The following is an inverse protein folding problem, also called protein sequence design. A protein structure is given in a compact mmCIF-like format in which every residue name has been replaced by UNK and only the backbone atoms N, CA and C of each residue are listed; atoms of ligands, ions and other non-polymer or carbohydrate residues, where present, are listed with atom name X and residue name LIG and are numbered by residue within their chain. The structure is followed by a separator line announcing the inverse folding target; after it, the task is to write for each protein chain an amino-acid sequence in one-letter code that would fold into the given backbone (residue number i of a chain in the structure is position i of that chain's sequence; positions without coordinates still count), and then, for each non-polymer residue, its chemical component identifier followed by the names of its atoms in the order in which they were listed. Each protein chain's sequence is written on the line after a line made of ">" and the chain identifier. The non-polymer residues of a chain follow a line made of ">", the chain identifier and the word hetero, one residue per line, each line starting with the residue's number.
data_IF_747168183232
#
_entry.id   IF_747168183232
#
_cell.length_a   1.000
_cell.length_b   1.000
_cell.length_c   1.000
_cell.angle_alpha   90.00
_cell.angle_beta   90.00
_cell.angle_gamma   90.00
#
_symmetry.space_group_name_H-M   'P 1'
#
loop_
_entity.id
_entity.type
_entity.pdbx_description
1 polymer ?
#
# COMPACT_ATOMS: atom_id res chain seq x y z
N UNK A 1 10.74 -14.01 72.48
CA UNK A 1 10.19 -14.50 71.02
C UNK A 1 8.80 -14.43 71.05
N UNK A 2 8.30 -13.13 70.45
CA UNK A 2 7.23 -12.82 69.55
C UNK A 2 6.94 -13.47 68.26
N UNK A 3 5.99 -14.58 68.50
CA UNK A 3 5.56 -15.14 67.62
C UNK A 3 4.63 -14.15 66.56
N UNK A 4 5.43 -14.02 65.70
CA UNK A 4 4.27 -13.18 63.84
C UNK A 4 3.46 -14.23 63.82
N UNK A 5 2.20 -13.99 63.65
CA UNK A 5 0.89 -14.69 63.39
C UNK A 5 0.84 -14.53 61.57
N UNK A 6 0.57 -15.43 61.36
CA UNK A 6 0.68 -15.84 59.60
C UNK A 6 -0.52 -14.65 59.25
N UNK A 7 -0.49 -13.69 58.22
CA UNK A 7 -0.96 -12.97 57.82
C UNK A 7 -2.40 -13.72 56.74
N UNK A 8 -3.48 -13.23 57.38
CA UNK A 8 -4.71 -14.21 56.45
C UNK A 8 -4.70 -14.59 54.71
N UNK A 9 -4.95 -15.03 54.17
CA UNK A 9 -5.30 -15.09 52.80
C UNK A 9 -5.84 -14.30 52.43
N UNK A 10 -5.47 -13.13 51.22
CA UNK A 10 -6.36 -12.87 50.36
C UNK A 10 -8.18 -13.02 50.47
N UNK A 11 -9.10 -12.27 50.91
CA UNK A 11 -10.53 -13.22 51.12
C UNK A 11 -11.26 -12.42 49.60
N UNK A 12 -11.50 -13.03 49.11
CA UNK A 12 -12.11 -12.94 47.87
C UNK A 12 -13.70 -12.10 48.19
N UNK A 13 -13.90 -11.27 48.25
CA UNK A 13 -15.47 -11.09 48.53
C UNK A 13 -16.18 -10.90 47.59
N UNK A 14 -17.43 -11.22 47.42
CA UNK A 14 -18.35 -11.52 46.33
C UNK A 14 -17.92 -10.50 45.25
N UNK A 15 -17.89 -8.70 45.81
CA UNK A 15 -18.19 -7.80 44.87
C UNK A 15 -16.63 -7.84 44.44
N UNK A 16 -15.13 -8.31 44.45
CA UNK A 16 -14.55 -8.51 43.99
C UNK A 16 -14.45 -9.84 42.59
N UNK A 17 -15.28 -10.72 43.38
CA UNK A 17 -15.20 -11.82 42.20
C UNK A 17 -16.21 -11.27 40.85
N UNK A 18 -17.18 -10.99 41.36
CA UNK A 18 -18.59 -10.54 40.43
C UNK A 18 -17.92 -9.22 39.56
N UNK A 19 -17.30 -8.63 40.63
CA UNK A 19 -16.42 -6.86 38.98
C UNK A 19 -15.29 -7.68 38.50
N UNK A 20 -14.75 -8.78 38.47
CA UNK A 20 -13.74 -9.65 38.13
C UNK A 20 -14.15 -10.18 37.17
N UNK A 21 -15.16 -10.65 37.45
CA UNK A 21 -16.10 -11.50 35.92
C UNK A 21 -16.84 -10.67 35.32
N UNK A 22 -17.24 -9.75 35.54
CA UNK A 22 -17.70 -8.75 34.32
C UNK A 22 -16.58 -7.93 33.39
N UNK A 23 -15.68 -7.83 34.40
CA UNK A 23 -14.29 -7.50 33.55
C UNK A 23 -14.06 -8.41 32.41
N UNK A 24 -13.73 -9.78 32.98
CA UNK A 24 -13.56 -10.75 32.21
C UNK A 24 -14.47 -10.82 31.14
N UNK A 25 -15.52 -10.95 31.04
CA UNK A 25 -16.64 -10.84 29.84
C UNK A 25 -16.38 -9.83 29.25
N UNK A 26 -16.30 -8.71 29.93
CA UNK A 26 -16.14 -7.36 28.93
C UNK A 26 -15.41 -7.40 27.97
N UNK A 27 -14.19 -7.95 28.48
CA UNK A 27 -12.68 -7.75 27.66
C UNK A 27 -12.51 -8.97 26.61
N UNK A 28 -13.36 -10.35 27.22
CA UNK A 28 -13.36 -11.13 25.84
C UNK A 28 -14.40 -10.82 25.19
N UNK A 29 -16.03 -10.15 25.43
CA UNK A 29 -16.76 -9.89 24.12
C UNK A 29 -16.06 -8.89 23.20
N UNK A 30 -15.14 -7.60 23.74
CA UNK A 30 -14.34 -6.91 23.22
C UNK A 30 -13.24 -7.44 22.53
N UNK A 31 -12.58 -8.22 22.87
CA UNK A 31 -12.01 -9.19 21.82
C UNK A 31 -12.42 -9.70 20.57
N UNK A 32 -13.75 -10.47 20.68
CA UNK A 32 -14.20 -11.38 20.24
C UNK A 32 -15.16 -10.30 19.10
N UNK A 33 -15.54 -9.09 19.31
CA UNK A 33 -15.88 -8.10 18.56
C UNK A 33 -14.81 -7.65 17.93
N UNK A 34 -13.81 -7.38 18.10
CA UNK A 34 -12.50 -6.88 17.35
C UNK A 34 -12.48 -7.66 16.25
N UNK A 35 -12.55 -9.17 16.82
CA UNK A 35 -11.93 -10.15 15.86
C UNK A 35 -12.94 -10.35 14.54
N UNK A 36 -13.60 -10.45 15.23
CA UNK A 36 -15.45 -10.46 14.17
C UNK A 36 -15.31 -9.30 13.31
N UNK A 37 -15.04 -8.06 13.56
CA UNK A 37 -15.38 -6.73 12.92
C UNK A 37 -13.90 -6.00 12.63
N UNK A 38 -12.61 -7.21 12.25
CA UNK A 38 -11.57 -6.38 12.09
C UNK A 38 -11.49 -5.61 10.58
N UNK A 39 -12.10 -6.11 9.92
CA UNK A 39 -12.27 -5.04 8.91
C UNK A 39 -12.83 -3.67 8.98
N UNK A 40 -13.68 -3.56 9.70
CA UNK A 40 -14.66 -2.36 9.66
C UNK A 40 -13.20 -1.52 10.74
N UNK A 41 -12.83 -2.29 11.93
CA UNK A 41 -11.74 -1.24 12.42
C UNK A 41 -10.85 -1.03 11.71
N UNK A 42 -10.11 -2.26 10.95
CA UNK A 42 -8.64 -1.66 10.26
C UNK A 42 -9.20 -0.92 9.43
N UNK A 43 -10.19 -0.68 8.57
CA UNK A 43 -10.61 0.67 7.63
C UNK A 43 -11.05 2.11 8.35
N UNK A 44 -11.46 2.01 9.34
CA UNK A 44 -11.59 2.82 10.70
C UNK A 44 -9.85 3.64 10.88
N UNK A 45 -9.35 2.70 11.28
CA UNK A 45 -7.67 2.72 11.48
C UNK A 45 -7.44 4.03 10.70
N UNK A 46 -7.35 2.86 9.43
CA UNK A 46 -6.71 3.56 8.14
C UNK A 46 -6.93 4.96 8.03
N UNK A 47 -8.29 4.98 8.06
CA UNK A 47 -9.02 6.79 7.51
C UNK A 47 -8.80 7.41 8.87
N UNK A 48 -8.85 6.98 9.74
CA UNK A 48 -8.20 8.07 11.19
C UNK A 48 -6.54 8.27 11.05
N UNK A 49 -5.68 7.44 10.72
CA UNK A 49 -4.34 7.63 10.35
C UNK A 49 -4.40 8.72 9.05
N UNK A 50 -5.13 8.50 7.84
CA UNK A 50 -5.25 9.22 6.67
C UNK A 50 -5.91 10.59 6.49
N UNK A 51 -6.87 10.68 7.29
CA UNK A 51 -7.20 12.01 7.56
C UNK A 51 -6.13 12.88 9.00
N UNK A 52 -5.95 12.03 9.46
CA UNK A 52 -4.78 12.95 10.62
C UNK A 52 -3.83 13.61 9.63
N UNK A 53 -3.26 12.91 8.72
CA UNK A 53 -2.22 12.80 7.65
C UNK A 53 -2.35 13.85 6.33
N UNK A 54 -3.95 14.04 6.22
CA UNK A 54 -3.94 15.21 5.52
C UNK A 54 -4.25 16.71 6.19
N UNK A 55 -4.60 16.46 7.23
CA UNK A 55 -4.61 18.15 8.08
C UNK A 55 -3.50 18.82 7.89
N UNK A 56 -2.67 18.47 7.74
CA UNK A 56 -1.01 19.66 7.15
C UNK A 56 -1.50 20.28 6.03
N UNK A 57 -1.47 19.54 5.00
CA UNK A 57 -1.64 20.11 3.90
C UNK A 57 -3.46 20.67 3.72
N UNK A 58 -4.19 20.41 4.37
CA UNK A 58 -5.33 21.78 4.61
C UNK A 58 -4.61 22.70 5.31
N UNK A 59 -4.14 22.69 6.04
CA UNK A 59 -3.71 23.76 6.96
C UNK A 59 -2.86 24.38 6.51
N UNK A 60 -1.91 24.10 5.47
CA UNK A 60 -1.00 25.10 4.63
C UNK A 60 -1.90 25.30 3.64
N UNK A 61 -3.22 25.06 2.54
CA UNK A 61 -3.96 25.40 1.68
C UNK A 61 -4.88 26.32 2.73
N UNK A 62 -5.04 26.21 3.85
CA UNK A 62 -5.71 27.91 4.48
C UNK A 62 -4.97 28.60 4.72
N UNK A 63 -3.63 28.31 4.89
CA UNK A 63 -2.53 29.56 5.51
C UNK A 63 -2.85 30.38 3.89
N UNK A 64 -2.60 29.87 2.68
CA UNK A 64 -2.64 30.34 1.27
C UNK A 64 -4.00 31.15 0.96
N UNK A 65 -5.06 31.00 1.98
CA UNK A 65 -6.44 31.92 2.23
C UNK A 65 -7.41 30.80 1.33
N UNK A 66 -7.44 29.60 0.92
CA UNK A 66 -8.39 28.63 1.06
C UNK A 66 -9.44 28.42 2.38
N UNK A 67 -10.67 28.76 2.19
CA UNK A 67 -11.40 28.34 3.33
C UNK A 67 -11.49 26.64 3.93
N UNK A 68 -11.53 26.24 4.96
CA UNK A 68 -10.87 25.09 5.29
C UNK A 68 -11.83 23.57 5.04
N UNK A 69 -12.99 24.05 4.20
CA UNK A 69 -13.80 23.52 3.95
C UNK A 69 -13.55 22.83 2.05
N UNK A 70 -13.37 24.17 2.13
CA UNK A 70 -12.78 23.63 0.77
C UNK A 70 -11.18 23.34 0.18
N UNK A 71 -10.56 23.27 1.24
CA UNK A 71 -9.40 22.97 1.49
C UNK A 71 -8.97 21.56 1.45
N UNK A 72 -10.38 21.04 2.13
CA UNK A 72 -10.68 19.35 3.06
C UNK A 72 -11.25 18.69 1.30
N UNK A 73 -11.94 19.66 0.53
CA UNK A 73 -12.68 18.76 -0.48
C UNK A 73 -11.99 18.91 -1.75
N UNK A 74 -11.27 20.19 -1.87
CA UNK A 74 -9.67 20.03 -2.82
C UNK A 74 -8.79 18.50 -2.88
N UNK A 75 -8.72 18.48 -1.46
CA UNK A 75 -7.75 17.46 -1.34
C UNK A 75 -8.42 16.41 -1.39
N UNK A 76 -9.14 15.96 -0.97
CA UNK A 76 -10.00 14.49 -1.23
C UNK A 76 -10.48 14.49 -2.43
N UNK A 77 -11.68 15.19 -3.37
CA UNK A 77 -10.94 14.90 -4.81
C UNK A 77 -9.92 15.15 -5.80
N UNK A 78 -8.75 15.47 -5.50
CA UNK A 78 -7.49 15.08 -6.03
C UNK A 78 -7.16 14.12 -5.60
N UNK A 79 -7.06 13.52 -4.53
CA UNK A 79 -7.09 11.91 -4.12
C UNK A 79 -7.75 11.07 -5.05
N UNK A 80 -8.94 11.23 -4.90
CA UNK A 80 -10.31 10.60 -5.50
C UNK A 80 -9.99 10.45 -6.85
N UNK A 81 -9.51 12.01 -7.64
CA UNK A 81 -9.36 12.12 -9.11
C UNK A 81 -8.15 11.04 -9.03
N UNK A 82 -7.01 10.72 -8.20
CA UNK A 82 -5.85 10.10 -8.97
C UNK A 82 -6.07 8.20 -8.58
N UNK A 83 -6.57 7.92 -7.72
CA UNK A 83 -7.33 7.02 -7.62
C UNK A 83 -8.78 6.18 -8.45
N UNK A 84 -9.29 7.03 -9.43
CA UNK A 84 -10.00 6.54 -10.18
C UNK A 84 -9.18 6.53 -11.58
N UNK A 85 -8.21 7.52 -11.76
CA UNK A 85 -7.37 7.60 -12.83
C UNK A 85 -6.23 6.26 -12.69
N UNK A 86 -6.31 6.02 -11.48
CA UNK A 86 -5.45 4.63 -11.22
C UNK A 86 -6.13 3.56 -11.86
N UNK A 87 -7.39 3.26 -11.61
CA UNK A 87 -8.21 2.29 -11.77
C UNK A 87 -8.43 2.37 -12.99
N UNK A 88 -8.87 3.55 -13.65
CA UNK A 88 -9.19 3.27 -15.49
C UNK A 88 -8.22 3.14 -16.13
N UNK A 89 -7.32 3.64 -16.01
CA UNK A 89 -5.87 3.64 -16.76
C UNK A 89 -4.88 2.42 -16.65
N UNK A 90 -4.73 1.86 -15.18
CA UNK A 90 -3.47 1.01 -15.08
C UNK A 90 -4.52 -0.54 -15.32
N UNK A 91 -5.60 -0.28 -15.05
CA UNK A 91 -5.97 -2.03 -15.14
C UNK A 91 -6.44 -2.43 -16.63
N UNK A 92 -6.66 -1.46 -17.30
CA UNK A 92 -7.05 -1.81 -19.01
C UNK A 92 -5.35 -2.13 -19.14
N UNK A 93 -4.45 -1.19 -19.30
CA UNK A 93 -3.22 -1.94 -19.52
C UNK A 93 -2.70 -2.78 -18.66
N UNK A 94 -2.82 -3.24 -17.70
CA UNK A 94 -1.83 -4.67 -16.85
C UNK A 94 -2.57 -5.63 -17.95
N UNK A 95 -4.39 -5.73 -17.70
CA UNK A 95 -5.13 -6.16 -18.59
C UNK A 95 -4.32 -7.30 -19.67
N UNK A 96 -4.50 -6.18 -20.71
CA UNK A 96 -4.08 -5.95 -22.44
C UNK A 96 -2.41 -6.68 -22.56
N UNK A 97 -1.58 -6.19 -21.29
CA UNK A 97 -0.15 -6.43 -21.39
C UNK A 97 0.08 -7.60 -21.07
N UNK A 98 -1.03 -8.13 -19.96
CA UNK A 98 -0.88 -9.27 -19.21
C UNK A 98 -0.94 -10.15 -20.03
N UNK A 99 -2.54 -10.66 -21.10
CA UNK A 99 -2.68 -11.22 -21.90
C UNK A 99 -1.47 -11.44 -23.05
N UNK A 100 -1.25 -10.31 -23.55
CA UNK A 100 -0.11 -10.48 -24.56
C UNK A 100 1.27 -11.57 -23.65
N UNK A 101 2.08 -10.74 -22.76
CA UNK A 101 2.37 -11.99 -22.62
C UNK A 101 2.49 -12.92 -22.37
N UNK A 102 0.79 -13.30 -21.89
CA UNK A 102 0.47 -15.23 -22.01
C UNK A 102 0.75 -15.87 -23.14
N UNK A 103 0.31 -14.77 -24.18
CA UNK A 103 0.24 -15.48 -25.88
C UNK A 103 2.22 -15.72 -26.19
N UNK A 104 2.66 -14.68 -25.57
CA UNK A 104 4.40 -14.67 -26.01
C UNK A 104 5.22 -15.27 -25.06
N UNK A 105 4.91 -15.76 -24.29
CA UNK A 105 5.57 -16.88 -23.35
C UNK A 105 6.43 -18.28 -23.99
N UNK A 106 5.32 -18.95 -25.41
CA UNK A 106 5.27 -19.93 -25.42
C UNK A 106 7.08 -19.75 -26.89
N UNK A 107 6.74 -18.78 -27.38
CA UNK A 107 7.96 -17.77 -28.19
C UNK A 107 8.84 -17.96 -27.61
N UNK A 108 8.91 -17.31 -26.74
CA UNK A 108 10.23 -16.56 -25.21
C UNK A 108 10.78 -18.06 -24.50
N UNK A 109 9.68 -19.43 -24.46
CA UNK A 109 10.89 -20.47 -23.94
C UNK A 109 11.29 -20.71 -24.87
N UNK A 110 10.99 -20.75 -26.04
CA UNK A 110 11.43 -21.36 -27.39
C UNK A 110 12.69 -20.69 -27.70
N UNK A 111 12.91 -19.72 -27.85
CA UNK A 111 13.99 -18.67 -28.21
C UNK A 111 14.70 -18.91 -27.00
N UNK A 112 14.67 -19.11 -25.79
CA UNK A 112 15.59 -19.25 -24.51
C UNK A 112 16.37 -20.52 -24.63
N UNK A 113 15.65 -21.54 -25.16
CA UNK A 113 16.11 -22.72 -25.44
C UNK A 113 16.97 -22.94 -26.59
N UNK A 114 16.43 -22.51 -27.57
CA UNK A 114 17.30 -22.25 -29.15
C UNK A 114 18.78 -21.41 -28.51
N UNK A 115 18.51 -20.44 -27.37
CA UNK A 115 19.67 -19.67 -27.19
C UNK A 115 20.63 -20.63 -26.48
N UNK A 116 20.53 -21.10 -25.24
CA UNK A 116 21.21 -22.08 -25.19
C UNK A 116 21.56 -23.41 -25.27
N UNK A 117 21.04 -23.62 -26.20
CA UNK A 117 21.37 -24.59 -27.32
C UNK A 117 22.85 -24.05 -28.60
N UNK A 118 22.60 -22.83 -28.66
CA UNK A 118 23.66 -22.06 -29.30
C UNK A 118 25.33 -21.81 -28.86
N UNK A 119 24.89 -22.01 -27.54
CA UNK A 119 25.96 -21.31 -26.85
C UNK A 119 27.04 -22.28 -26.64
N UNK A 120 28.48 -21.97 -26.57
CA UNK A 120 29.42 -22.59 -26.42
C UNK A 120 30.03 -23.29 -25.50
N UNK A 121 29.25 -22.96 -24.79
CA UNK A 121 29.85 -24.11 -23.16
C UNK A 121 28.99 -25.07 -23.02
N UNK A 122 29.80 -25.97 -22.66
CA UNK A 122 28.87 -27.38 -22.59
C UNK A 122 28.17 -27.73 -21.48
N UNK A 123 28.16 -26.88 -20.31
CA UNK A 123 27.66 -26.81 -19.06
C UNK A 123 26.58 -26.49 -19.20
N UNK A 124 26.44 -24.86 -20.04
CA UNK A 124 24.99 -24.41 -20.17
C UNK A 124 24.18 -25.18 -21.68
N UNK A 125 24.83 -25.45 -22.55
CA UNK A 125 24.20 -26.62 -23.56
C UNK A 125 23.60 -27.65 -22.32
N UNK A 126 23.81 -28.40 -21.65
CA UNK A 126 23.49 -29.43 -20.99
C UNK A 126 22.14 -29.00 -20.12
N UNK A 127 22.29 -27.40 -19.64
CA UNK A 127 21.03 -26.66 -19.42
C UNK A 127 19.88 -27.10 -19.99
N UNK A 128 20.09 -26.72 -21.29
CA UNK A 128 19.09 -27.15 -22.22
C UNK A 128 18.47 -28.40 -22.49
N UNK A 129 19.34 -29.06 -22.25
CA UNK A 129 18.60 -30.68 -21.72
C UNK A 129 17.67 -31.12 -20.83
N UNK A 130 17.70 -30.15 -19.70
CA UNK A 130 16.89 -30.47 -18.38
C UNK A 130 15.56 -29.50 -18.46
N UNK A 131 15.28 -28.38 -19.45
CA UNK A 131 14.43 -27.95 -20.25
C UNK A 131 13.67 -28.92 -20.68
N UNK A 132 12.05 -29.22 -20.37
CA UNK A 132 11.42 -29.85 -20.88
C UNK A 132 11.28 -29.18 -22.39
N UNK A 133 11.38 -29.82 -23.36
CA UNK A 133 10.83 -29.54 -25.43
C UNK A 133 9.72 -29.48 -25.81
N UNK A 134 8.73 -29.53 -24.39
CA UNK A 134 7.39 -28.82 -24.34
C UNK A 134 7.21 -28.08 -22.84
N UNK A 135 6.86 -26.78 -22.90
CA UNK A 135 6.32 -26.51 -22.03
C UNK A 135 4.99 -27.33 -21.75
N UNK A 136 4.49 -27.89 -20.25
CA UNK A 136 3.20 -28.89 -20.19
C UNK A 136 2.04 -27.80 -19.92
N UNK A 137 1.42 -28.29 -21.01
CA UNK A 137 0.12 -27.15 -21.94
C UNK A 137 -0.21 -25.76 -21.62
N UNK A 138 0.84 -25.24 -22.66
CA UNK A 138 0.39 -24.08 -23.45
C UNK A 138 -0.46 -24.41 -24.80
N UNK A 139 -1.04 -24.94 -24.59
CA UNK A 139 -1.92 -25.64 -25.83
C UNK A 139 -2.43 -23.91 -26.08
N UNK A 140 -2.35 -23.66 -27.65
CA UNK A 140 -3.27 -22.93 -28.47
C UNK A 140 -4.80 -22.90 -27.36
N UNK A 141 -5.22 -22.33 -26.33
CA UNK A 141 -6.60 -22.50 -26.34
C UNK A 141 -7.53 -22.23 -27.47
N UNK A 142 -8.07 -23.53 -28.08
CA UNK A 142 -9.00 -23.16 -28.78
C UNK A 142 -10.29 -23.15 -28.21
N UNK A 143 -10.68 -21.94 -27.49
CA UNK A 143 -11.67 -21.43 -27.26
C UNK A 143 -12.34 -22.71 -27.22
N UNK A 144 -12.93 -23.54 -26.87
CA UNK A 144 -14.28 -24.09 -26.70
C UNK A 144 -15.14 -23.29 -25.89
N UNK A 145 -16.48 -22.75 -26.31
CA UNK A 145 -17.51 -22.39 -25.36
C UNK A 145 -17.25 -22.40 -23.81
N UNK A 146 -16.99 -23.25 -23.16
CA UNK A 146 -17.00 -23.17 -21.81
C UNK A 146 -15.27 -22.73 -21.45
N UNK A 147 -14.20 -23.41 -22.09
CA UNK A 147 -12.98 -22.36 -21.80
C UNK A 147 -13.47 -20.29 -21.95
N UNK A 148 -14.00 -19.99 -22.85
CA UNK A 148 -14.82 -18.80 -22.81
C UNK A 148 -15.58 -18.05 -21.77
N UNK A 149 -16.33 -19.16 -21.40
CA UNK A 149 -17.43 -18.76 -20.11
C UNK A 149 -16.53 -18.74 -19.12
N UNK A 150 -15.37 -19.70 -18.88
CA UNK A 150 -14.62 -19.65 -17.61
C UNK A 150 -13.52 -18.49 -17.39
N UNK A 151 -13.38 -18.10 -18.51
CA UNK A 151 -12.68 -16.78 -18.63
C UNK A 151 -13.08 -15.55 -18.41
N UNK A 152 -14.40 -15.44 -19.20
CA UNK A 152 -15.41 -14.93 -18.31
C UNK A 152 -15.34 -14.72 -16.99
N UNK A 153 -15.99 -15.85 -16.18
CA UNK A 153 -16.13 -15.81 -15.18
C UNK A 153 -14.97 -15.37 -14.37
N UNK A 154 -13.64 -15.79 -14.29
CA UNK A 154 -12.56 -15.12 -14.32
C UNK A 154 -12.11 -13.57 -14.44
N UNK A 155 -12.53 -12.76 -15.38
CA UNK A 155 -12.44 -11.38 -15.78
C UNK A 155 -13.53 -10.99 -14.74
N UNK A 156 -14.83 -11.16 -15.02
CA UNK A 156 -15.81 -10.94 -13.61
C UNK A 156 -15.53 -11.14 -12.22
N UNK A 157 -14.32 -12.36 -12.00
CA UNK A 157 -13.92 -12.33 -10.75
C UNK A 157 -12.86 -11.32 -10.50
N UNK A 158 -11.93 -10.90 -11.19
CA UNK A 158 -11.48 -9.84 -11.64
C UNK A 158 -11.95 -7.93 -11.26
N UNK A 159 -13.29 -8.26 -11.70
CA UNK A 159 -13.62 -6.61 -12.12
C UNK A 159 -14.33 -6.32 -10.59
N UNK A 160 -15.08 -7.66 -10.07
CA UNK A 160 -15.50 -8.09 -8.53
C UNK A 160 -14.15 -7.47 -7.33
N UNK A 161 -12.89 -7.98 -7.50
CA UNK A 161 -12.03 -7.57 -6.69
C UNK A 161 -11.70 -6.14 -6.96
N UNK A 162 -11.58 -6.10 -7.75
CA UNK A 162 -11.03 -4.57 -8.05
C UNK A 162 -12.70 -3.95 -8.20
N UNK A 163 -13.86 -3.80 -8.08
CA UNK A 163 -14.67 -3.05 -7.44
C UNK A 163 -14.75 -3.23 -5.55
N UNK A 164 -14.76 -4.42 -5.41
CA UNK A 164 -14.04 -4.07 -3.84
C UNK A 164 -13.23 -3.54 -3.14
N UNK A 165 -11.88 -3.39 -3.79
CA UNK A 165 -11.16 -2.86 -3.51
C UNK A 165 -11.06 -1.01 -4.09
N UNK A 166 -11.48 -0.94 -4.83
CA UNK A 166 -12.35 0.62 -5.33
C UNK A 166 -13.08 1.07 -4.07
N UNK A 167 -14.16 0.60 -3.54
CA UNK A 167 -15.32 0.77 -3.35
C UNK A 167 -14.75 0.94 -1.35
N UNK A 168 -13.94 -0.04 -1.20
CA UNK A 168 -12.85 0.43 0.31
C UNK A 168 -12.40 1.44 0.49
N UNK A 169 -11.50 1.20 -0.72
CA UNK A 169 -10.71 2.87 -0.91
C UNK A 169 -11.54 4.16 -0.45
N UNK A 170 -13.10 4.17 -1.33
CA UNK A 170 -13.72 5.47 -1.84
C UNK A 170 -14.18 5.72 0.36
N UNK A 171 -14.55 3.95 0.44
CA UNK A 171 -15.02 4.18 2.05
C UNK A 171 -14.14 4.84 2.88
N UNK A 172 -12.76 4.30 2.84
CA UNK A 172 -11.70 4.95 3.52
C UNK A 172 -11.25 6.50 3.36
N UNK A 173 -11.34 6.60 2.19
CA UNK A 173 -11.81 8.42 1.71
C UNK A 173 -12.51 8.56 2.37
N UNK A 174 -14.42 8.66 2.69
CA UNK A 174 -15.27 9.19 3.22
C UNK A 174 -14.85 9.70 4.57
N UNK A 175 -14.32 8.40 4.94
CA UNK A 175 -14.43 8.43 7.19
C UNK A 175 -13.02 9.50 7.04
N UNK A 176 -12.12 9.46 6.43
CA UNK A 176 -11.05 10.00 6.58
C UNK A 176 -11.45 11.87 6.68
N UNK A 177 -11.98 11.97 5.24
CA UNK A 177 -13.36 13.39 5.01
C UNK A 177 -13.49 13.53 6.43
N UNK A 178 -14.28 12.52 6.88
CA UNK A 178 -15.16 13.02 7.99
C UNK A 178 -14.10 13.44 9.07
N UNK A 179 -13.29 12.66 9.31
CA UNK A 179 -12.52 12.85 10.65
C UNK A 179 -11.48 13.77 10.21
N UNK A 180 -11.01 14.12 9.00
CA UNK A 180 -10.22 15.51 8.68
C UNK A 180 -10.82 16.67 9.30
N UNK A 181 -12.37 17.12 9.26
CA UNK A 181 -13.59 17.78 9.96
C UNK A 181 -13.50 17.61 11.17
N UNK A 182 -14.16 16.57 11.71
CA UNK A 182 -14.31 16.50 13.12
C UNK A 182 -14.04 15.98 13.99
N UNK A 183 -12.81 15.26 13.47
CA UNK A 183 -11.63 14.30 14.18
C UNK A 183 -11.22 15.25 15.55
N UNK A 184 -10.82 16.86 15.39
CA UNK A 184 -10.45 17.17 16.44
C UNK A 184 -11.38 17.88 17.80
N UNK A 185 -12.60 17.89 17.26
CA UNK A 185 -14.23 17.76 18.28
C UNK A 185 -14.40 16.34 18.84
N UNK A 186 -14.07 15.20 18.11
CA UNK A 186 -14.40 13.84 18.41
C UNK A 186 -13.03 13.44 19.95
N UNK A 187 -11.85 13.95 19.81
CA UNK A 187 -11.05 13.91 20.34
C UNK A 187 -11.02 15.03 21.96
N UNK A 188 -11.47 15.77 21.59
CA UNK A 188 -12.19 17.05 22.65
C UNK A 188 -13.57 16.12 23.19
N UNK A 189 -14.16 15.83 23.12
CA UNK A 189 -15.26 15.01 23.51
C UNK A 189 -15.39 13.94 24.12
N UNK A 190 -13.74 13.16 23.69
CA UNK A 190 -13.14 11.91 24.54
C UNK A 190 -12.29 12.43 25.91
N UNK A 191 -11.45 13.31 25.48
CA UNK A 191 -10.34 13.98 27.02
C UNK A 191 -11.63 13.97 28.30
N UNK A 192 -12.75 14.03 28.56
CA UNK A 192 -13.41 14.23 29.78
C UNK A 192 -13.46 12.72 30.44
N UNK A 193 -12.97 12.13 29.71
CA UNK A 193 -13.07 10.34 30.37
C UNK A 193 -12.26 9.94 30.93
N UNK A 194 -10.98 10.87 30.66
CA UNK A 194 -9.38 10.67 31.35
C UNK A 194 -9.59 12.10 32.60
N UNK A 195 -8.93 11.49 34.10
CA UNK A 195 -8.91 12.25 34.82
C UNK A 195 -8.01 13.62 34.27
N UNK A 196 -8.45 14.62 35.06
CA UNK A 196 -7.98 16.08 34.91
C UNK A 196 -6.38 16.17 34.77
N UNK A 197 -5.99 15.36 35.81
CA UNK A 197 -4.24 15.56 35.43
C UNK A 197 -3.40 15.06 34.63
N UNK A 198 -4.21 14.33 33.68
CA UNK A 198 -3.62 13.66 32.33
C UNK A 198 -4.16 14.60 31.29
N UNK A 199 -4.75 15.18 31.49
CA UNK A 199 -5.68 15.84 30.27
C UNK A 199 -4.51 16.48 29.16
N UNK A 200 -3.84 17.47 29.86
CA UNK A 200 -2.63 18.97 29.49
C UNK A 200 -2.01 17.28 28.77
N UNK A 201 -1.09 16.50 29.31
CA UNK A 201 -0.06 15.71 28.74
C UNK A 201 -0.64 14.68 28.02
N UNK A 202 -1.95 13.94 27.79
CA UNK A 202 -2.38 13.65 26.77
C UNK A 202 -2.59 14.39 25.11
N UNK A 203 -3.32 15.93 25.71
CA UNK A 203 -3.29 16.65 24.33
C UNK A 203 -2.25 17.32 23.38
N UNK A 204 -0.61 17.41 24.57
CA UNK A 204 0.56 17.55 23.76
C UNK A 204 1.22 16.55 23.07
N UNK A 205 0.46 14.98 23.82
CA UNK A 205 1.37 13.84 23.11
C UNK A 205 0.43 13.76 21.81
N UNK A 206 -0.88 13.96 21.51
CA UNK A 206 -1.18 14.02 20.20
C UNK A 206 -1.24 15.08 19.64
N UNK A 207 -0.75 16.39 20.11
CA UNK A 207 -0.69 17.06 18.96
C UNK A 207 1.03 17.00 18.49
N UNK A 208 1.98 16.69 19.14
CA UNK A 208 2.91 15.89 18.98
C UNK A 208 3.09 15.23 17.97
N UNK A 209 2.11 13.69 18.06
CA UNK A 209 2.17 12.80 16.86
C UNK A 209 1.63 13.17 15.64
N UNK A 210 0.75 14.17 15.68
CA UNK A 210 -0.14 14.73 14.69
C UNK A 210 1.28 15.64 13.66
N UNK A 211 2.05 16.00 14.76
CA UNK A 211 3.37 17.19 13.86
C UNK A 211 4.13 16.17 13.13
N UNK A 212 4.66 15.16 14.04
CA UNK A 212 5.29 14.61 13.51
C UNK A 212 4.68 13.06 12.13
N UNK A 213 3.73 13.38 12.74
CA UNK A 213 2.92 12.04 11.60
C UNK A 213 2.95 13.11 10.38
N UNK A 214 2.66 14.22 10.10
CA UNK A 214 2.42 15.35 9.42
C UNK A 214 3.65 15.51 8.53
N UNK A 215 4.93 15.74 9.25
CA UNK A 215 5.94 16.10 8.88
C UNK A 215 6.29 14.51 7.85
N UNK A 216 6.87 13.54 8.91
CA UNK A 216 6.78 11.67 8.14
C UNK A 216 6.40 12.42 6.84
N UNK A 217 5.49 12.57 6.05
CA UNK A 217 3.93 12.44 5.62
C UNK A 217 4.17 13.81 4.37
N UNK A 218 4.70 14.87 4.69
CA UNK A 218 5.47 15.49 4.06
C UNK A 218 6.49 15.22 3.41
N UNK A 219 7.43 14.41 3.60
CA UNK A 219 8.40 13.94 3.78
C UNK A 219 8.33 12.76 2.46
N UNK A 220 7.29 11.85 2.71
CA UNK A 220 6.95 10.96 2.09
C UNK A 220 6.12 11.17 0.50
N UNK A 221 5.45 12.11 0.85
CA UNK A 221 5.39 13.14 -0.92
C UNK A 221 6.34 12.97 -1.50
N UNK A 222 6.95 13.82 -0.89
CA UNK A 222 8.76 14.10 -2.05
C UNK A 222 9.47 13.06 -2.18
N UNK A 223 9.30 12.15 -1.63
CA UNK A 223 10.22 11.03 -2.29
C UNK A 223 9.08 10.49 -3.02
N UNK A 224 7.72 10.34 -3.03
CA UNK A 224 6.59 10.18 -3.88
C UNK A 224 7.20 10.40 -5.50
N UNK A 225 7.20 11.98 -5.16
CA UNK A 225 7.65 12.82 -6.63
C UNK A 225 8.88 12.48 -6.89
N UNK A 226 10.32 12.44 -6.22
CA UNK A 226 11.26 12.43 -6.82
C UNK A 226 11.63 11.15 -7.84
N UNK A 227 10.74 9.77 -7.05
CA UNK A 227 10.87 8.57 -7.00
C UNK A 227 10.53 8.62 -8.32
N UNK A 228 9.12 9.55 -8.59
CA UNK A 228 8.06 9.41 -10.07
C UNK A 228 8.78 9.65 -10.97
N UNK A 229 9.66 11.29 -10.73
CA UNK A 229 10.52 11.70 -11.68
C UNK A 229 11.81 10.73 -12.24
N UNK A 230 12.16 10.10 -11.12
CA UNK A 230 13.58 8.69 -11.77
C UNK A 230 12.97 7.88 -12.26
N UNK A 231 12.27 7.45 -12.24
CA UNK A 231 11.49 6.42 -12.90
C UNK A 231 10.47 6.54 -14.13
N UNK A 232 10.47 8.19 -14.20
CA UNK A 232 9.86 8.87 -15.29
C UNK A 232 11.46 8.72 -16.31
N UNK A 233 12.45 9.62 -15.62
CA UNK A 233 13.34 9.20 -16.14
C UNK A 233 14.42 7.87 -17.13
N UNK A 234 14.36 6.73 -16.01
CA UNK A 234 14.30 5.59 -16.31
C UNK A 234 13.45 5.36 -17.59
N UNK A 235 12.23 5.36 -17.56
CA UNK A 235 11.70 4.19 -18.56
C UNK A 235 11.63 5.05 -19.73
N UNK A 236 11.72 6.11 -20.16
CA UNK A 236 11.91 7.03 -21.33
C UNK A 236 13.31 6.69 -21.79
N UNK A 237 14.29 6.55 -20.95
CA UNK A 237 15.57 6.34 -21.39
C UNK A 237 15.72 4.46 -22.13
N UNK A 238 14.93 3.80 -21.73
CA UNK A 238 14.46 2.29 -21.46
C UNK A 238 13.80 1.88 -22.87
N UNK A 239 12.97 3.42 -23.25
CA UNK A 239 12.06 3.35 -24.48
C UNK A 239 10.56 2.37 -23.84
N UNK A 240 10.13 2.81 -22.74
CA UNK A 240 8.79 1.46 -22.85
C UNK A 240 7.71 2.32 -22.96
N UNK A 241 6.62 1.66 -23.82
CA UNK A 241 5.28 2.75 -23.88
C UNK A 241 4.99 3.00 -22.87
N UNK A 242 4.29 3.77 -22.74
CA UNK A 242 3.32 4.65 -21.64
C UNK A 242 4.24 5.10 -20.71
N UNK A 243 5.55 5.43 -20.58
CA UNK A 243 6.53 5.65 -19.40
C UNK A 243 6.18 6.88 -18.31
N UNK A 244 5.12 7.74 -18.98
CA UNK A 244 4.48 8.85 -18.18
C UNK A 244 3.73 8.11 -17.30
N UNK A 245 2.51 7.14 -17.80
CA UNK A 245 1.80 6.47 -16.69
C UNK A 245 2.54 5.29 -15.64
N UNK A 246 3.51 4.71 -15.99
CA UNK A 246 4.54 3.50 -15.27
C UNK A 246 4.88 4.24 -13.83
N UNK A 247 5.59 5.65 -14.72
CA UNK A 247 6.45 6.49 -13.49
C UNK A 247 5.56 7.12 -12.67
N UNK A 248 4.20 7.25 -12.97
CA UNK A 248 3.45 8.17 -11.85
C UNK A 248 2.81 6.89 -11.12
N UNK A 249 2.96 5.82 -11.50
CA UNK A 249 2.52 4.77 -10.57
C UNK A 249 3.46 4.51 -9.58
N UNK A 250 5.03 3.98 -10.11
CA UNK A 250 6.14 3.81 -9.31
C UNK A 250 6.34 5.14 -8.17
N UNK A 251 5.81 5.91 -8.25
CA UNK A 251 5.67 7.13 -7.74
C UNK A 251 4.46 7.41 -6.53
N UNK A 252 3.60 6.82 -7.12
CA UNK A 252 2.25 6.52 -6.26
C UNK A 252 2.26 5.63 -5.52
N UNK A 253 2.99 4.58 -5.79
CA UNK A 253 3.04 3.18 -5.46
C UNK A 253 4.09 3.69 -4.10
N UNK A 254 5.46 4.28 -4.34
CA UNK A 254 6.32 4.81 -3.26
C UNK A 254 5.51 5.32 -1.98
N UNK A 255 4.06 5.67 -2.04
CA UNK A 255 3.53 5.91 -0.31
C UNK A 255 3.52 5.21 0.34
N UNK A 256 3.36 3.86 -0.07
CA UNK A 256 3.65 2.63 0.88
C UNK A 256 5.11 2.30 1.06
N UNK A 257 5.94 2.71 2.23
CA UNK A 257 7.49 2.28 2.38
C UNK A 257 7.64 1.07 2.38
N UNK A 258 9.03 1.05 2.08
CA UNK A 258 9.53 -0.56 1.56
C UNK A 258 9.15 -1.25 0.34
N UNK A 259 7.89 -1.50 0.58
CA UNK A 259 6.91 -2.45 -0.98
C UNK A 259 6.99 -1.36 -1.66
N UNK A 260 6.65 -0.30 -1.64
CA UNK A 260 6.40 0.67 -2.81
C UNK A 260 7.19 0.67 -4.53
N UNK A 261 8.55 0.95 -3.88
CA UNK A 261 9.43 0.79 -4.99
C UNK A 261 9.32 -0.61 -5.73
N UNK A 262 9.04 -1.78 -5.26
CA UNK A 262 8.93 -3.31 -5.29
C UNK A 262 7.28 -3.51 -6.40
N UNK A 263 6.44 -2.80 -5.56
CA UNK A 263 5.25 -2.82 -6.50
C UNK A 263 4.88 -1.94 -7.68
N UNK A 264 5.74 -0.44 -7.35
CA UNK A 264 6.18 0.18 -8.79
C UNK A 264 6.64 -0.38 -9.77
N UNK A 265 7.25 -1.37 -9.37
CA UNK A 265 8.06 -1.84 -10.74
C UNK A 265 7.69 -2.99 -11.59
N UNK A 266 7.00 -3.58 -10.76
CA UNK A 266 5.78 -4.86 -11.29
C UNK A 266 5.05 -4.64 -12.85
N UNK A 267 4.50 -3.44 -12.86
CA UNK A 267 3.73 -2.95 -14.01
C UNK A 267 4.91 -2.61 -15.05
N UNK A 268 6.20 -1.78 -15.04
CA UNK A 268 6.55 -1.79 -15.87
C UNK A 268 7.77 -2.68 -16.61
N UNK A 269 8.29 -3.74 -15.37
CA UNK A 269 8.79 -4.99 -15.36
C UNK A 269 7.80 -6.44 -16.56
N UNK A 270 6.34 -6.11 -16.26
CA UNK A 270 5.45 -6.74 -17.48
C UNK A 270 5.58 -5.81 -18.42
N UNK A 271 5.32 -4.60 -19.04
CA UNK A 271 5.41 -4.05 -20.07
C UNK A 271 6.77 -4.15 -20.90
N UNK A 272 8.19 -4.55 -19.84
CA UNK A 272 9.40 -4.58 -20.44
C UNK A 272 9.49 -6.12 -21.17
N UNK A 273 8.53 -6.72 -20.62
CA UNK A 273 8.47 -8.49 -20.64
C UNK A 273 7.70 -8.47 -22.25
N UNK A 274 6.52 -7.96 -22.23
CA UNK A 274 5.70 -8.17 -23.31
C UNK A 274 6.15 -7.40 -24.55
N UNK A 275 7.18 -6.49 -24.58
CA UNK A 275 7.54 -6.05 -26.26
C UNK A 275 9.09 -6.63 -26.21
N UNK A 276 9.91 -6.66 -24.94
CA UNK A 276 11.28 -6.88 -25.47
C UNK A 276 11.40 -7.80 -23.71
N UNK A 277 12.32 -8.68 -23.98
CA UNK A 277 12.66 -9.10 -22.62
C UNK A 277 14.07 -9.07 -22.06
N UNK A 278 15.09 -8.55 -23.21
CA UNK A 278 16.27 -7.25 -23.19
C UNK A 278 15.86 -6.67 -22.11
N UNK A 279 14.58 -5.63 -22.44
CA UNK A 279 14.31 -4.22 -21.31
C UNK A 279 14.11 -4.77 -20.26
N UNK A 280 13.79 -6.25 -19.67
CA UNK A 280 13.65 -6.11 -18.33
C UNK A 280 14.92 -5.86 -17.73
N UNK A 281 15.99 -6.30 -18.74
CA UNK A 281 17.42 -6.28 -17.65
C UNK A 281 17.39 -4.95 -17.08
N UNK A 282 17.54 -3.92 -18.08
CA UNK A 282 17.66 -2.49 -17.68
C UNK A 282 16.09 -1.72 -17.21
N UNK A 283 15.00 -2.32 -17.22
CA UNK A 283 13.85 -2.35 -15.63
C UNK A 283 14.33 -2.61 -14.24
N UNK A 284 14.79 -3.79 -14.27
CA UNK A 284 15.54 -3.89 -12.90
C UNK A 284 16.79 -3.34 -12.37
N UNK A 285 17.59 -2.96 -13.43
CA UNK A 285 18.74 -2.43 -13.01
C UNK A 285 18.49 -1.29 -12.57
N UNK A 286 17.38 -0.53 -13.47
CA UNK A 286 17.21 1.11 -13.37
C UNK A 286 16.14 1.07 -12.02
N UNK A 287 15.77 0.08 -11.73
CA UNK A 287 14.78 -0.27 -10.18
C UNK A 287 16.10 -0.30 -8.82
N UNK A 288 16.88 -1.04 -9.35
CA UNK A 288 17.74 -1.02 -7.96
C UNK A 288 18.60 0.19 -7.93
N UNK A 289 19.07 0.60 -8.99
CA UNK A 289 19.68 2.19 -8.74
C UNK A 289 18.87 2.84 -8.15
N UNK A 290 17.58 3.28 -8.77
CA UNK A 290 16.80 4.00 -7.99
C UNK A 290 16.51 3.77 -6.44
N UNK A 291 16.32 2.70 -6.30
CA UNK A 291 16.21 2.09 -4.71
C UNK A 291 17.63 2.18 -4.16
N UNK A 292 18.88 1.98 -4.18
CA UNK A 292 19.67 2.49 -4.01
C UNK A 292 20.00 3.60 -3.41
N UNK A 293 19.77 5.21 -4.46
CA UNK A 293 19.85 6.54 -4.32
C UNK A 293 18.39 7.05 -3.64
N UNK A 294 17.46 5.82 -3.32
CA UNK A 294 16.58 6.77 -2.20
C UNK A 294 16.85 5.72 -0.69
N UNK A 295 17.47 4.73 -0.76
CA UNK A 295 17.33 4.13 0.35
C UNK A 295 19.19 5.02 0.90
N UNK A 296 20.09 5.39 -0.09
CA UNK A 296 21.31 5.87 0.60
C UNK A 296 20.99 7.50 0.58
N UNK A 297 20.10 8.18 -0.13
CA UNK A 297 20.61 9.68 0.02
C UNK A 297 19.31 10.23 -0.35
N UNK A 298 18.41 9.87 -0.73
CA UNK A 298 16.76 10.90 -0.49
C UNK A 298 16.29 10.36 1.05
N UNK A 299 16.19 9.06 1.47
CA UNK A 299 15.34 9.08 2.61
C UNK A 299 15.99 9.63 3.75
N UNK A 300 17.46 9.53 3.81
CA UNK A 300 18.17 10.20 4.85
C UNK A 300 18.06 11.97 4.96
N UNK A 301 17.73 12.45 4.06
CA UNK A 301 18.41 13.84 3.45
C UNK A 301 16.59 14.51 3.64
N UNK A 302 15.30 13.74 3.20
CA UNK A 302 14.65 14.49 3.27
C UNK A 302 13.82 13.81 4.57
N UNK A 303 14.08 12.71 5.22
CA UNK A 303 13.35 12.46 6.62
C UNK A 303 14.13 13.37 7.58
N UNK A 304 15.66 13.53 7.67
CA UNK A 304 16.14 14.29 8.42
C UNK A 304 15.69 15.91 8.53
N UNK A 305 15.32 16.31 7.29
CA UNK A 305 14.35 17.75 7.16
C UNK A 305 13.17 17.83 7.61
N UNK A 306 12.49 16.74 7.57
CA UNK A 306 10.90 16.64 7.49
C UNK A 306 10.92 16.09 9.31
N UNK A 307 11.42 15.63 9.72
CA UNK A 307 11.19 14.64 11.21
C UNK A 307 11.91 15.19 11.88
N UNK A 308 13.38 15.74 11.76
CA UNK A 308 14.26 16.67 13.24
C UNK A 308 15.25 15.55 13.46
N UNK A 309 14.96 14.34 12.86
CA UNK A 309 15.84 13.04 13.50
C UNK A 309 17.10 13.27 12.57
#
# INVERSE_FOLDING_TARGET
>A
MTIQQPSLPYQWTYRRVMWATLVLVFVALSFWLLYRFNQVVFILFIAIVMGTVIRPVVTWLYRRGLPRIAGVILVYLILLALLISFALLLFPLLVEQGTTIAAAVPGYYQSLREWLASFPNLLIVRLSGFLPTTLPSLQPIQQTAQQMLASAGQVLGYVSLAAKAIFIAIVILLLAFHWTLDGPRIIQSLLPLVSKDQREGIRELISAMETKIGSYLAGQGVLCLVIGIMALVAYLLIGLPNALVLALLAGVLEAVPMIGPLLGAIPAAVIALSIAPSKLIWVIVATIVIQQIENSFLVPRVMRKAVGI
#
